data_IF_575964170079
#
_entry.id   IF_575964170079
#
_cell.length_a   1.000
_cell.length_b   1.000
_cell.length_c   1.000
_cell.angle_alpha   90.00
_cell.angle_beta   90.00
_cell.angle_gamma   90.00
#
_symmetry.space_group_name_H-M   'P 1'
#
loop_
_entity.id
_entity.type
_entity.pdbx_description
1 polymer ?
#
# COMPACT_ATOMS: atom_id res chain seq x y z
N UNK A 1 35.53 51.06 -12.45
CA UNK A 1 34.48 51.36 -11.34
C UNK A 1 33.64 50.60 -11.46
N UNK A 2 33.36 49.23 -10.66
CA UNK A 2 31.71 48.55 -11.19
C UNK A 2 31.52 47.55 -10.31
N UNK A 3 32.21 46.90 -9.44
CA UNK A 3 31.71 46.00 -8.49
C UNK A 3 31.43 45.94 -7.32
N UNK A 4 31.12 47.62 -6.68
CA UNK A 4 30.82 47.88 -5.21
C UNK A 4 28.97 47.71 -4.91
N UNK A 5 28.51 47.56 -6.11
CA UNK A 5 26.81 47.87 -6.41
C UNK A 5 26.04 46.58 -6.00
N UNK A 6 26.87 44.97 -6.49
CA UNK A 6 25.95 44.11 -6.33
C UNK A 6 25.58 43.64 -4.74
N UNK A 7 26.71 43.50 -4.49
CA UNK A 7 27.07 42.61 -2.69
C UNK A 7 25.93 43.91 -1.84
N UNK A 8 25.40 44.94 -1.72
CA UNK A 8 24.34 45.34 -1.01
C UNK A 8 23.17 45.31 -1.85
N UNK A 9 22.76 44.56 -2.58
CA UNK A 9 21.53 44.15 -3.18
C UNK A 9 21.14 43.17 -3.09
N UNK A 10 21.76 42.24 -2.62
CA UNK A 10 21.60 40.71 -1.96
C UNK A 10 21.66 41.00 -0.65
N UNK A 11 22.10 41.22 0.36
CA UNK A 11 22.38 41.68 1.68
C UNK A 11 20.66 42.42 2.21
N UNK A 12 20.64 43.05 1.42
CA UNK A 12 18.56 43.51 1.76
C UNK A 12 17.46 42.64 1.20
N UNK A 13 18.12 41.90 0.66
CA UNK A 13 16.84 40.64 0.01
C UNK A 13 16.66 39.57 1.01
N UNK A 14 18.27 39.38 1.64
CA UNK A 14 17.75 38.35 2.69
C UNK A 14 17.64 38.57 4.11
N UNK A 15 17.82 40.26 4.59
CA UNK A 15 17.32 40.37 5.76
C UNK A 15 15.59 40.25 5.83
N UNK A 16 14.66 41.39 4.71
CA UNK A 16 13.43 41.40 4.42
C UNK A 16 12.76 40.08 4.17
N UNK A 17 13.09 39.05 3.74
CA UNK A 17 12.47 37.95 3.75
C UNK A 17 12.49 37.13 5.21
N UNK A 18 13.83 37.00 5.78
CA UNK A 18 13.90 36.11 6.93
C UNK A 18 12.85 37.04 7.98
N UNK A 19 13.14 38.61 8.12
CA UNK A 19 12.35 39.13 8.98
C UNK A 19 10.81 39.18 9.19
N UNK A 20 10.53 39.11 7.81
CA UNK A 20 8.69 38.40 7.40
C UNK A 20 8.21 37.36 8.10
N UNK A 21 9.33 36.49 7.77
CA UNK A 21 8.93 34.94 8.14
C UNK A 21 9.27 34.54 9.51
N UNK A 22 10.02 35.71 9.94
CA UNK A 22 9.72 35.22 12.18
C UNK A 22 8.41 36.23 12.38
N UNK A 23 8.07 37.40 11.80
CA UNK A 23 6.89 38.11 12.37
C UNK A 23 5.70 37.63 11.67
N UNK A 24 5.75 37.12 10.89
CA UNK A 24 4.70 35.98 10.21
C UNK A 24 4.14 34.96 11.48
N UNK A 25 5.33 34.30 11.66
CA UNK A 25 5.16 33.36 12.42
C UNK A 25 4.97 33.72 14.30
N UNK A 26 5.22 34.35 14.35
CA UNK A 26 5.00 34.93 15.99
C UNK A 26 4.01 35.62 15.91
N UNK A 27 2.70 36.38 14.86
CA UNK A 27 2.22 36.82 14.66
C UNK A 27 0.66 35.48 15.13
N UNK A 28 1.43 34.35 14.12
CA UNK A 28 0.05 33.18 13.82
C UNK A 28 0.06 32.60 15.48
N UNK A 29 1.55 32.49 16.14
CA UNK A 29 1.20 31.91 17.38
C UNK A 29 0.72 32.82 18.70
N UNK A 30 0.31 34.32 18.56
CA UNK A 30 -0.30 34.56 18.95
C UNK A 30 -1.87 34.72 18.84
N UNK A 31 -2.28 34.43 17.33
CA UNK A 31 -3.76 34.13 17.31
C UNK A 31 -4.24 32.79 17.64
N UNK A 32 -3.14 31.24 17.47
CA UNK A 32 -3.48 30.29 18.13
C UNK A 32 -3.70 30.53 19.46
N UNK A 33 -2.94 31.31 20.30
CA UNK A 33 -3.28 31.39 22.26
C UNK A 33 -4.23 32.23 22.46
N UNK A 34 -4.76 33.08 21.71
CA UNK A 34 -5.62 34.00 21.96
C UNK A 34 -7.62 33.47 21.38
N UNK A 35 -7.22 32.04 20.68
CA UNK A 35 -8.32 31.39 20.46
C UNK A 35 -8.27 30.38 21.77
N UNK A 36 -7.54 30.12 22.31
CA UNK A 36 -7.32 29.01 23.04
C UNK A 36 -8.10 29.06 24.48
N UNK A 37 -8.74 30.35 25.16
CA UNK A 37 -9.09 30.96 25.89
C UNK A 37 -10.79 30.89 26.05
N UNK A 38 -11.66 30.58 24.96
CA UNK A 38 -13.15 30.52 24.48
C UNK A 38 -13.53 29.17 24.63
N UNK A 39 -13.38 28.45 25.24
CA UNK A 39 -14.22 27.28 25.67
C UNK A 39 -14.53 27.16 27.00
N UNK A 40 -15.14 28.16 27.99
CA UNK A 40 -15.43 27.77 29.18
C UNK A 40 -16.65 29.17 29.73
N UNK A 41 -17.58 29.35 29.12
CA UNK A 41 -18.89 29.65 30.50
C UNK A 41 -20.11 30.11 29.22
N UNK A 42 -21.52 29.66 30.05
CA UNK A 42 -22.23 29.84 28.69
C UNK A 42 -23.45 31.02 28.93
N UNK A 43 -24.42 31.51 28.57
CA UNK A 43 -25.15 32.03 28.94
C UNK A 43 -25.51 33.03 27.63
N UNK A 44 -26.43 33.04 26.54
CA UNK A 44 -27.63 34.16 26.15
C UNK A 44 -27.07 35.36 25.84
N UNK A 45 -27.58 35.90 24.34
CA UNK A 45 -28.66 36.63 24.07
C UNK A 45 -27.94 37.51 23.13
N UNK A 46 -28.61 38.05 21.69
CA UNK A 46 -28.57 39.28 21.29
C UNK A 46 -27.67 39.60 19.99
N UNK A 47 -27.93 39.46 18.51
CA UNK A 47 -27.70 40.52 17.58
C UNK A 47 -26.77 39.49 16.27
N UNK A 48 -27.95 38.86 15.41
CA UNK A 48 -26.90 38.36 14.41
C UNK A 48 -27.07 39.62 13.30
N UNK A 49 -26.00 39.50 12.80
CA UNK A 49 -25.74 40.55 11.32
C UNK A 49 -25.33 39.25 10.28
N UNK A 50 -25.57 39.31 9.58
CA UNK A 50 -25.50 38.71 8.29
C UNK A 50 -24.18 38.79 7.35
N UNK A 51 -23.05 37.96 7.27
CA UNK A 51 -22.17 37.81 6.56
C UNK A 51 -22.28 36.09 5.97
N UNK A 52 -22.24 36.50 4.55
CA UNK A 52 -22.04 35.03 3.73
C UNK A 52 -21.51 33.81 4.08
N UNK A 53 -22.76 32.89 4.08
CA UNK A 53 -21.89 31.34 4.94
C UNK A 53 -21.39 30.67 3.72
N UNK A 54 -20.27 30.00 4.06
CA UNK A 54 -19.47 28.58 3.97
C UNK A 54 -20.49 27.76 4.39
N UNK A 55 -20.93 27.04 3.31
CA UNK A 55 -22.34 25.91 3.81
C UNK A 55 -21.37 24.90 4.76
N UNK A 56 -21.78 24.37 6.19
CA UNK A 56 -21.39 23.63 6.81
C UNK A 56 -22.43 22.69 6.67
N UNK A 57 -22.17 21.61 6.47
CA UNK A 57 -22.76 20.01 6.34
C UNK A 57 -23.72 19.75 5.66
N UNK A 58 -22.70 19.17 5.05
CA UNK A 58 -23.24 18.07 3.86
C UNK A 58 -23.71 17.08 4.86
N UNK A 59 -24.96 16.62 4.37
CA UNK A 59 -25.64 15.42 5.09
C UNK A 59 -25.48 14.29 4.52
N UNK A 60 -24.99 13.20 5.81
CA UNK A 60 -25.33 11.89 5.44
C UNK A 60 -26.08 10.96 4.81
N UNK A 61 -26.46 10.78 3.68
CA UNK A 61 -27.36 9.81 3.11
C UNK A 61 -27.09 8.91 3.61
N UNK A 62 -28.40 8.48 4.74
CA UNK A 62 -28.11 6.96 5.18
C UNK A 62 -28.39 6.18 3.60
N UNK A 63 -27.98 5.23 3.49
CA UNK A 63 -28.07 3.86 2.80
C UNK A 63 -29.88 2.90 3.04
N UNK A 64 -31.05 3.40 2.08
CA UNK A 64 -31.66 2.37 2.22
C UNK A 64 -31.46 1.31 1.73
N UNK A 65 -31.80 0.36 2.94
CA UNK A 65 -31.69 -1.42 2.66
C UNK A 65 -32.84 -1.42 1.25
N UNK A 66 -32.15 -2.43 0.19
CA UNK A 66 -32.73 -2.57 -0.75
C UNK A 66 -33.62 -3.77 -0.88
N UNK A 67 -34.58 -3.86 -0.81
CA UNK A 67 -35.33 -5.52 -0.61
C UNK A 67 -34.56 -6.52 -1.47
N UNK A 68 -34.59 -7.75 -0.39
CA UNK A 68 -33.99 -8.79 -0.86
C UNK A 68 -35.60 -9.48 -1.83
N UNK A 69 -35.30 -9.63 -2.71
CA UNK A 69 -35.94 -10.45 -3.59
C UNK A 69 -35.60 -11.01 -5.27
N UNK A 70 -35.60 -12.09 -5.27
CA UNK A 70 -35.28 -12.68 -6.86
C UNK A 70 -33.92 -13.10 -7.19
N UNK A 71 -33.67 -14.58 -6.82
CA UNK A 71 -32.97 -15.45 -7.18
C UNK A 71 -32.83 -15.84 -8.60
N UNK A 72 -32.00 -14.80 -9.53
CA UNK A 72 -32.19 -14.74 -11.17
C UNK A 72 -30.83 -15.97 -11.12
N UNK A 73 -29.90 -16.87 -11.74
CA UNK A 73 -29.43 -17.84 -12.09
C UNK A 73 -29.19 -17.10 -13.56
N UNK A 74 -28.89 -16.06 -13.55
CA UNK A 74 -27.77 -15.29 -14.42
C UNK A 74 -25.97 -15.79 -14.24
N UNK A 75 -25.73 -16.29 -15.44
CA UNK A 75 -24.03 -16.42 -15.18
C UNK A 75 -24.02 -15.39 -15.21
N UNK A 76 -23.39 -14.43 -14.28
CA UNK A 76 -22.90 -13.10 -14.07
C UNK A 76 -21.56 -12.86 -14.63
N UNK A 77 -21.23 -12.81 -15.66
CA UNK A 77 -20.08 -12.55 -16.17
C UNK A 77 -19.02 -11.37 -15.74
N UNK A 78 -18.84 -11.48 -14.03
CA UNK A 78 -17.93 -10.95 -13.36
C UNK A 78 -16.96 -9.98 -14.09
N UNK A 79 -16.65 -9.19 -13.88
CA UNK A 79 -14.83 -8.57 -14.72
C UNK A 79 -13.76 -9.05 -13.79
N UNK A 80 -12.90 -9.44 -14.19
CA UNK A 80 -12.04 -9.91 -14.11
C UNK A 80 -11.04 -9.11 -12.15
N UNK A 81 -11.55 -7.72 -12.47
CA UNK A 81 -10.99 -6.54 -11.32
C UNK A 81 -12.43 -7.74 -10.14
N UNK A 82 -13.44 -7.60 -10.39
CA UNK A 82 -14.31 -8.12 -9.43
C UNK A 82 -14.46 -9.68 -8.84
N UNK A 83 -13.84 -9.82 -9.82
CA UNK A 83 -13.22 -11.58 -9.38
C UNK A 83 -11.73 -11.58 -8.39
N UNK A 84 -11.44 -10.69 -8.53
CA UNK A 84 -9.79 -10.41 -8.08
C UNK A 84 -10.46 -9.77 -6.25
N UNK A 85 -11.05 -8.90 -6.75
CA UNK A 85 -11.82 -8.43 -5.20
C UNK A 85 -12.91 -8.22 -4.92
N UNK A 86 -13.30 -10.16 -5.25
CA UNK A 86 -13.99 -10.81 -4.40
C UNK A 86 -14.67 -10.64 -3.07
N UNK A 87 -13.49 -10.40 -2.30
CA UNK A 87 -13.96 -10.30 -0.77
C UNK A 87 -13.35 -8.19 -0.09
N UNK A 88 -13.24 -7.79 -1.27
CA UNK A 88 -13.01 -6.03 -0.93
C UNK A 88 -11.72 -5.68 -1.18
N UNK A 89 -12.25 -4.52 -0.99
CA UNK A 89 -10.80 -3.62 -1.35
C UNK A 89 -9.98 -3.06 -0.26
N UNK A 90 -8.81 -3.66 -0.06
CA UNK A 90 -8.09 -3.28 1.34
C UNK A 90 -8.21 -1.69 1.72
N UNK A 91 -8.22 -0.85 0.59
CA UNK A 91 -8.45 0.66 0.61
C UNK A 91 -8.89 1.19 -0.77
N UNK A 92 -8.25 2.15 -0.94
CA UNK A 92 -9.23 3.36 -2.38
C UNK A 92 -8.30 3.89 -3.22
N UNK A 93 -6.91 4.38 -2.55
CA UNK A 93 -6.14 5.16 -2.94
C UNK A 93 -5.54 4.93 -4.20
N UNK A 94 -5.53 6.00 -5.08
CA UNK A 94 -5.22 5.73 -6.80
C UNK A 94 -5.15 3.93 -7.26
N UNK A 95 -5.75 3.82 -7.12
CA UNK A 95 -6.04 1.91 -7.54
C UNK A 95 -6.14 2.44 -8.75
N UNK A 96 -5.32 0.59 -9.99
CA UNK A 96 -4.82 0.55 -11.24
C UNK A 96 -5.29 -1.00 -11.37
N UNK A 97 -6.03 -1.07 -12.15
CA UNK A 97 -6.34 -2.70 -12.87
C UNK A 97 -5.17 -3.07 -14.00
N UNK A 98 -4.59 -3.71 -13.67
CA UNK A 98 -4.06 -4.93 -14.62
C UNK A 98 -4.72 -5.75 -15.47
N UNK A 99 -4.20 -6.78 -15.95
CA UNK A 99 -5.11 -7.71 -16.49
C UNK A 99 -5.53 -8.97 -15.66
N UNK A 100 -4.58 -9.17 -14.76
CA UNK A 100 -4.65 -10.39 -14.10
C UNK A 100 -4.30 -9.97 -12.41
N UNK A 101 -4.47 -9.08 -11.98
CA UNK A 101 -4.07 -8.47 -10.80
C UNK A 101 -4.49 -6.89 -10.27
N UNK A 102 -4.68 -6.49 -8.98
CA UNK A 102 -5.37 -5.16 -8.75
C UNK A 102 -4.11 -4.30 -8.11
N UNK A 103 -3.71 -2.90 -8.19
CA UNK A 103 -2.96 -2.28 -7.13
C UNK A 103 -3.24 -1.17 -6.87
N UNK A 104 -3.06 -0.74 -5.55
CA UNK A 104 -3.18 0.78 -4.83
C UNK A 104 -1.70 1.09 -5.37
N UNK A 105 -1.51 2.15 -5.44
CA UNK A 105 -0.43 2.75 -5.56
C UNK A 105 -0.56 4.07 -4.60
N UNK A 106 1.07 4.25 -3.94
CA UNK A 106 1.12 4.89 -2.84
C UNK A 106 2.05 6.31 -3.72
N UNK A 107 1.64 7.33 -3.95
CA UNK A 107 1.89 8.57 -4.77
C UNK A 107 3.33 8.94 -4.13
N UNK A 108 3.20 8.92 -2.52
CA UNK A 108 4.30 9.71 -1.94
C UNK A 108 5.65 8.76 -1.50
N UNK A 109 4.77 7.37 -1.74
CA UNK A 109 6.48 6.55 -1.75
C UNK A 109 7.05 5.73 -2.46
N UNK A 110 6.19 6.33 -3.76
CA UNK A 110 6.76 5.57 -5.13
C UNK A 110 6.41 4.26 -5.12
N UNK A 111 6.15 3.48 -4.37
CA UNK A 111 5.76 1.88 -4.42
C UNK A 111 4.19 1.77 -4.20
N UNK A 112 3.43 0.50 -4.08
CA UNK A 112 2.05 0.54 -3.76
C UNK A 112 1.93 0.43 -2.13
N UNK A 113 0.60 0.73 -1.86
CA UNK A 113 0.18 0.50 -0.81
C UNK A 113 -0.17 -1.08 -0.42
N UNK A 114 -0.50 -1.42 -1.51
CA UNK A 114 -1.25 -2.83 -1.54
C UNK A 114 -1.29 -3.36 -3.56
N UNK A 115 -1.00 -4.89 -3.73
CA UNK A 115 -1.34 -5.43 -4.49
C UNK A 115 -2.54 -6.66 -4.19
N UNK A 116 -3.13 -6.69 -4.89
CA UNK A 116 -4.09 -8.46 -4.86
C UNK A 116 -4.36 -9.07 -5.87
N UNK A 117 -3.98 -10.35 -5.80
CA UNK A 117 -4.00 -11.50 -6.64
C UNK A 117 -4.87 -12.63 -6.15
N UNK A 118 -6.27 -13.34 -7.01
CA UNK A 118 -6.24 -14.18 -7.45
C UNK A 118 -5.91 -15.40 -7.98
N UNK A 119 -5.95 -16.37 -7.55
CA UNK A 119 -4.92 -17.83 -7.84
C UNK A 119 -5.63 -18.70 -7.97
N UNK A 120 -5.74 -19.10 -9.06
CA UNK A 120 -6.08 -20.99 -9.25
C UNK A 120 -4.80 -21.86 -9.78
N UNK A 121 -5.32 -22.46 -9.83
CA UNK A 121 -4.25 -24.22 -10.39
C UNK A 121 -4.00 -23.58 -12.31
N UNK A 122 -5.06 -22.89 -12.73
CA UNK A 122 -4.83 -22.50 -14.35
C UNK A 122 -3.58 -21.57 -14.04
N UNK A 123 -4.27 -20.51 -12.92
CA UNK A 123 -2.72 -19.13 -13.56
C UNK A 123 -1.86 -19.58 -13.16
N UNK A 124 -1.27 -20.50 -11.98
CA UNK A 124 -0.22 -20.64 -11.91
C UNK A 124 1.00 -21.61 -12.70
N UNK A 125 -0.09 -22.13 -13.20
CA UNK A 125 0.08 -23.14 -14.12
C UNK A 125 1.26 -22.87 -15.18
N UNK A 126 2.59 -24.23 -15.44
CA UNK A 126 3.80 -23.39 -16.49
C UNK A 126 2.77 -23.29 -17.64
N UNK A 127 3.37 -22.56 -18.59
CA UNK A 127 2.67 -22.33 -19.87
C UNK A 127 3.90 -21.88 -20.82
N UNK A 128 4.26 -22.57 -21.86
CA UNK A 128 5.58 -22.53 -22.72
C UNK A 128 5.40 -21.50 -23.86
N UNK A 129 4.50 -20.60 -23.63
CA UNK A 129 4.13 -19.82 -24.17
C UNK A 129 4.00 -18.35 -23.56
N UNK A 130 4.93 -18.24 -22.56
CA UNK A 130 4.98 -17.35 -21.24
C UNK A 130 6.29 -17.33 -20.82
N UNK A 131 7.00 -16.39 -21.77
CA UNK A 131 8.56 -16.56 -21.22
C UNK A 131 9.09 -14.82 -20.40
N UNK A 132 9.29 -15.09 -19.10
CA UNK A 132 9.83 -14.22 -18.29
C UNK A 132 10.72 -13.18 -18.31
N UNK A 133 11.63 -14.11 -19.74
CA UNK A 133 12.87 -13.16 -20.13
C UNK A 133 12.51 -12.36 -21.19
N UNK A 134 11.24 -12.36 -21.95
CA UNK A 134 10.78 -11.26 -22.88
C UNK A 134 10.46 -10.03 -22.03
N UNK A 135 9.94 -10.17 -20.44
CA UNK A 135 8.97 -8.95 -19.82
C UNK A 135 10.71 -8.03 -19.22
N UNK A 136 10.41 -7.00 -19.74
CA UNK A 136 11.70 -6.01 -19.08
C UNK A 136 10.77 -4.76 -18.14
N UNK A 137 11.86 -4.39 -17.16
CA UNK A 137 11.37 -3.28 -15.96
C UNK A 137 11.11 -1.86 -16.40
N UNK A 138 9.97 -1.58 -16.49
CA UNK A 138 9.75 -0.51 -17.17
C UNK A 138 8.38 0.31 -16.11
N UNK A 139 9.11 1.93 -16.26
CA UNK A 139 7.90 2.97 -15.49
C UNK A 139 6.43 2.48 -16.32
N UNK A 140 5.57 2.86 -14.96
CA UNK A 140 3.91 3.05 -16.08
C UNK A 140 3.88 4.51 -16.13
N UNK A 141 3.29 4.61 -17.87
CA UNK A 141 3.58 6.19 -17.88
C UNK A 141 1.86 6.45 -17.42
N UNK A 142 1.40 5.89 -17.20
CA UNK A 142 -0.33 6.35 -16.27
C UNK A 142 0.07 7.23 -15.10
N UNK A 143 1.55 6.74 -14.31
CA UNK A 143 1.32 7.77 -13.32
C UNK A 143 2.21 8.89 -13.63
N UNK A 144 1.48 10.08 -13.16
CA UNK A 144 2.23 11.29 -13.24
C UNK A 144 3.99 11.45 -13.02
N UNK A 145 4.78 12.17 -13.93
CA UNK A 145 6.34 12.04 -13.95
C UNK A 145 6.46 12.38 -12.40
N UNK A 146 6.06 13.08 -11.01
CA UNK A 146 6.56 13.58 -10.18
C UNK A 146 6.44 12.31 -9.03
N UNK A 147 5.67 11.23 -9.44
CA UNK A 147 5.00 10.47 -8.21
C UNK A 147 5.80 9.00 -8.97
N UNK A 148 6.66 8.85 -10.16
CA UNK A 148 6.68 7.84 -11.12
C UNK A 148 8.22 7.15 -10.13
N UNK A 149 8.49 6.36 -9.82
CA UNK A 149 9.42 5.41 -9.91
C UNK A 149 10.42 5.02 -11.17
N UNK A 150 11.42 4.95 -11.19
CA UNK A 150 12.41 4.79 -12.53
C UNK A 150 13.28 3.68 -12.52
N UNK A 151 13.98 3.28 -13.35
CA UNK A 151 15.09 2.02 -12.77
C UNK A 151 16.14 3.01 -12.84
N UNK A 152 16.39 4.23 -12.81
CA UNK A 152 18.22 4.97 -12.29
C UNK A 152 17.67 5.01 -10.68
N UNK A 153 16.43 4.86 -9.80
CA UNK A 153 16.67 4.89 -8.94
C UNK A 153 16.79 3.85 -8.04
N UNK A 154 16.50 2.98 -8.85
CA UNK A 154 16.77 1.46 -7.94
C UNK A 154 18.60 1.05 -8.56
N UNK A 155 19.21 1.81 -9.37
CA UNK A 155 20.18 1.16 -10.35
C UNK A 155 21.33 1.77 -8.94
N UNK A 156 22.36 0.61 -8.73
CA UNK A 156 23.59 1.04 -7.75
C UNK A 156 22.86 1.35 -6.07
N UNK A 157 21.72 0.99 -6.08
CA UNK A 157 21.18 1.30 -4.80
C UNK A 157 21.41 0.17 -3.47
N UNK A 158 21.69 -0.77 -4.13
CA UNK A 158 21.98 -1.76 -3.10
C UNK A 158 20.15 -2.60 -3.00
N UNK A 159 19.30 -2.10 -3.64
CA UNK A 159 18.34 -3.03 -3.48
C UNK A 159 17.94 -3.76 -4.99
N UNK A 160 16.92 -4.92 -4.99
CA UNK A 160 16.09 -5.52 -6.01
C UNK A 160 15.11 -4.02 -6.49
N UNK A 161 14.82 -4.81 -7.81
CA UNK A 161 13.36 -4.47 -7.79
C UNK A 161 12.51 -5.39 -7.61
N UNK A 162 12.13 -5.47 -6.43
CA UNK A 162 11.26 -6.87 -5.86
C UNK A 162 9.89 -6.38 -6.18
N UNK A 163 9.16 -7.57 -6.82
CA UNK A 163 7.92 -7.43 -6.85
C UNK A 163 6.64 -7.62 -5.88
N UNK A 164 5.85 -7.13 -6.01
CA UNK A 164 5.35 -7.61 -4.94
C UNK A 164 3.62 -8.32 -5.67
N UNK A 165 3.10 -7.95 -6.87
CA UNK A 165 2.39 -8.95 -7.78
C UNK A 165 3.75 -10.22 -8.33
N UNK A 166 3.94 -11.09 -8.18
CA UNK A 166 5.15 -12.11 -8.69
C UNK A 166 4.99 -12.43 -10.14
N UNK A 167 5.87 -12.26 -10.89
CA UNK A 167 5.62 -12.82 -12.26
C UNK A 167 5.22 -13.82 -12.37
N UNK A 168 6.05 -15.12 -11.48
CA UNK A 168 5.39 -16.82 -11.41
C UNK A 168 3.93 -16.91 -10.92
N UNK A 169 2.95 -16.16 -10.40
CA UNK A 169 1.50 -15.76 -10.44
C UNK A 169 0.50 -15.86 -11.57
N UNK A 170 1.30 -15.16 -11.91
CA UNK A 170 0.68 -14.71 -14.02
C UNK A 170 0.82 -15.25 -15.04
N UNK A 171 0.48 -16.95 -15.31
CA UNK A 171 1.36 -17.41 -16.54
C UNK A 171 0.26 -17.53 -17.51
N UNK A 172 -1.15 -17.21 -17.40
CA UNK A 172 -2.04 -17.57 -18.78
C UNK A 172 -1.78 -17.02 -20.14
N UNK A 173 -0.90 -15.39 -19.81
CA UNK A 173 -0.74 -14.99 -21.02
C UNK A 173 0.60 -14.19 -21.35
N UNK A 174 1.26 -13.74 -22.35
CA UNK A 174 2.38 -13.02 -22.04
C UNK A 174 2.32 -11.54 -21.24
N UNK A 175 1.07 -11.02 -21.79
CA UNK A 175 1.20 -9.72 -21.06
C UNK A 175 0.89 -9.89 -19.77
N UNK A 176 -0.18 -10.64 -19.06
CA UNK A 176 -0.45 -10.70 -17.78
C UNK A 176 1.26 -11.01 -16.52
N UNK A 177 1.91 -11.62 -17.66
CA UNK A 177 3.58 -11.27 -16.60
C UNK A 177 4.12 -10.17 -16.96
N UNK A 178 4.10 -9.76 -18.41
CA UNK A 178 4.71 -8.27 -18.73
C UNK A 178 4.15 -7.43 -17.48
N UNK A 179 3.30 -6.86 -17.48
CA UNK A 179 2.46 -5.94 -16.59
C UNK A 179 3.06 -6.62 -14.85
N UNK A 180 3.35 -7.62 -14.30
CA UNK A 180 4.08 -7.53 -13.10
C UNK A 180 5.54 -6.80 -13.12
N UNK A 181 5.83 -6.77 -14.65
CA UNK A 181 7.25 -5.62 -14.42
C UNK A 181 7.06 -4.33 -14.50
N UNK A 182 5.95 -3.53 -14.27
CA UNK A 182 6.28 -2.19 -13.97
C UNK A 182 6.42 -1.87 -13.12
N UNK A 183 7.42 -0.80 -13.03
CA UNK A 183 7.79 -0.03 -11.84
C UNK A 183 6.74 -0.08 -10.20
N UNK A 184 5.57 0.53 -10.97
CA UNK A 184 4.59 0.44 -9.62
C UNK A 184 4.59 -0.65 -9.08
N UNK A 185 4.34 -1.79 -9.39
CA UNK A 185 4.55 -2.79 -8.54
C UNK A 185 5.63 -3.18 -8.05
N UNK A 186 6.51 -2.54 -8.01
CA UNK A 186 8.05 -2.87 -7.13
C UNK A 186 8.25 -1.96 -5.92
N UNK A 187 9.00 -2.92 -5.33
CA UNK A 187 9.62 -1.97 -4.20
C UNK A 187 10.99 -2.28 -3.82
N UNK A 188 11.53 -1.69 -3.11
CA UNK A 188 12.84 -1.78 -2.88
C UNK A 188 13.26 -2.80 -2.11
N UNK A 189 13.69 -4.35 -2.40
CA UNK A 189 13.53 -5.43 -1.73
C UNK A 189 15.39 -5.90 -1.48
N UNK A 190 15.59 -5.86 -0.15
CA UNK A 190 16.99 -6.63 -0.28
C UNK A 190 16.81 -8.24 -0.97
N UNK A 191 18.31 -7.83 -1.89
CA UNK A 191 18.22 -9.06 -2.53
C UNK A 191 18.76 -10.39 -1.70
N UNK A 192 19.99 -11.07 -2.15
CA UNK A 192 20.24 -12.22 -1.39
C UNK A 192 19.95 -12.31 0.24
N UNK A 193 19.69 -13.25 0.64
CA UNK A 193 18.58 -13.43 1.71
C UNK A 193 17.41 -13.08 2.07
N UNK A 194 16.57 -12.38 1.00
CA UNK A 194 15.25 -12.11 1.34
C UNK A 194 14.36 -11.87 -0.02
N UNK A 195 14.42 -10.90 -1.07
CA UNK A 195 13.72 -11.25 -2.10
C UNK A 195 14.59 -12.61 -3.35
N UNK A 196 15.21 -12.71 -3.48
CA UNK A 196 15.79 -13.74 -4.12
C UNK A 196 15.89 -15.46 -3.45
N UNK A 197 15.31 -15.24 -2.16
CA UNK A 197 15.81 -15.97 -1.29
C UNK A 197 14.23 -16.60 -0.52
N UNK A 198 14.18 -15.99 0.45
CA UNK A 198 13.11 -16.41 1.73
C UNK A 198 11.85 -15.46 1.20
N UNK A 199 12.04 -14.72 0.62
CA UNK A 199 10.30 -13.44 0.18
C UNK A 199 10.35 -14.84 -0.73
N UNK A 200 11.18 -15.08 -2.11
CA UNK A 200 10.42 -16.08 -3.14
C UNK A 200 9.97 -17.75 -2.15
N UNK A 201 10.53 -17.86 -1.54
CA UNK A 201 9.94 -18.99 -0.94
C UNK A 201 8.69 -19.33 -0.23
N UNK A 202 8.42 -17.79 0.54
CA UNK A 202 7.00 -17.11 0.51
C UNK A 202 5.92 -17.91 -0.72
N UNK A 203 6.59 -16.70 -1.76
CA UNK A 203 5.57 -16.79 -3.34
C UNK A 203 5.74 -18.12 -3.50
N UNK A 204 6.45 -18.87 -3.48
CA UNK A 204 6.42 -20.29 -4.22
C UNK A 204 5.13 -21.17 -3.35
N UNK A 205 5.41 -20.91 -1.84
CA UNK A 205 4.54 -21.03 -0.82
C UNK A 205 2.91 -21.31 -1.15
N UNK A 206 3.24 -20.14 -1.57
CA UNK A 206 1.59 -19.49 -1.71
C UNK A 206 0.65 -20.06 -3.41
N UNK A 207 1.70 -20.27 -4.17
CA UNK A 207 1.89 -21.17 -5.40
C UNK A 207 1.22 -21.86 -4.90
N UNK A 208 1.94 -22.92 -4.54
CA UNK A 208 1.78 -24.05 -4.06
C UNK A 208 0.55 -24.79 -3.44
N UNK A 209 -0.09 -23.59 -2.62
CA UNK A 209 -1.74 -23.64 -2.16
C UNK A 209 -2.48 -23.98 -3.16
N UNK A 210 -2.23 -23.17 -4.30
CA UNK A 210 -3.35 -23.23 -5.65
C UNK A 210 -3.74 -25.20 -6.05
N UNK A 211 -2.33 -26.21 -5.66
CA UNK A 211 -3.04 -27.53 -6.21
C UNK A 211 -3.72 -28.20 -4.43
N UNK A 212 -4.03 -27.83 -3.14
CA UNK A 212 -5.28 -28.10 -2.71
C UNK A 212 -6.55 -27.20 -2.62
N UNK A 213 -6.14 -26.02 -2.89
CA UNK A 213 -7.53 -25.09 -2.51
C UNK A 213 -7.77 -24.39 -4.28
N UNK A 214 -8.54 -24.50 -4.90
CA UNK A 214 -9.42 -24.12 -6.27
C UNK A 214 -9.05 -22.53 -6.14
N UNK A 215 -9.78 -21.65 -5.06
CA UNK A 215 -9.27 -20.21 -5.24
C UNK A 215 -8.27 -19.60 -3.97
N UNK A 216 -7.12 -18.91 -4.06
CA UNK A 216 -6.30 -18.36 -3.29
C UNK A 216 -6.09 -16.87 -3.60
N UNK A 217 -6.48 -16.34 -2.78
CA UNK A 217 -6.23 -14.82 -2.83
C UNK A 217 -5.33 -14.12 -2.47
N UNK A 218 -5.00 -13.21 -2.08
CA UNK A 218 -3.42 -12.58 -1.95
C UNK A 218 -3.02 -11.86 -1.84
N UNK A 219 -3.42 -10.74 -0.86
CA UNK A 219 -3.02 -9.20 -0.92
C UNK A 219 -1.17 -8.88 -0.30
N UNK A 220 -0.56 -8.72 -1.23
CA UNK A 220 0.70 -8.60 -0.32
C UNK A 220 0.92 -6.71 -0.70
N UNK A 221 1.69 -6.30 0.34
CA UNK A 221 2.18 -4.47 0.48
C UNK A 221 3.38 -4.66 1.29
N UNK A 222 4.42 -3.05 1.31
CA UNK A 222 5.09 -3.17 2.17
C UNK A 222 4.85 -2.75 3.31
N UNK A 223 5.60 -2.82 4.59
CA UNK A 223 5.09 -1.71 6.00
C UNK A 223 6.30 -0.89 6.46
N UNK A 224 6.06 -0.18 7.19
CA UNK A 224 7.08 1.11 7.83
C UNK A 224 6.61 1.00 8.99
N UNK A 225 7.36 -0.06 9.89
CA UNK A 225 7.17 -0.30 11.02
C UNK A 225 8.36 0.70 12.08
N UNK A 226 7.53 0.90 12.72
CA UNK A 226 8.05 1.72 14.25
C UNK A 226 9.40 1.11 15.14
N UNK A 227 10.39 1.17 15.70
CA UNK A 227 11.49 0.96 16.31
C UNK A 227 11.51 1.66 17.56
N UNK A 228 11.84 1.23 18.69
CA UNK A 228 12.10 2.01 19.85
C UNK A 228 14.02 2.54 19.82
N UNK A 229 13.95 3.39 19.81
CA UNK A 229 15.37 3.98 19.93
C UNK A 229 16.15 4.32 21.19
N UNK A 230 16.89 5.34 21.24
CA UNK A 230 17.98 4.59 22.79
C UNK A 230 17.16 6.13 24.04
N UNK A 231 16.29 7.02 23.15
CA UNK A 231 15.66 8.08 23.83
C UNK A 231 14.45 7.80 24.92
N UNK A 232 14.13 6.14 24.49
CA UNK A 232 12.95 5.53 24.80
C UNK A 232 11.69 6.12 23.97
N UNK A 233 11.84 6.74 22.75
CA UNK A 233 10.20 6.47 21.92
C UNK A 233 10.75 6.27 20.65
N UNK A 234 9.69 5.91 20.17
CA UNK A 234 9.18 4.95 19.04
C UNK A 234 9.32 6.12 17.80
N UNK A 235 10.14 5.69 17.11
CA UNK A 235 10.34 6.37 15.50
C UNK A 235 10.25 5.28 14.33
N UNK A 236 9.73 5.90 13.30
CA UNK A 236 9.43 5.19 12.12
C UNK A 236 10.80 5.54 11.02
N UNK A 237 11.81 4.59 10.97
CA UNK A 237 12.80 4.75 9.82
C UNK A 237 13.22 4.22 8.79
N UNK A 238 12.87 5.15 7.98
CA UNK A 238 13.44 4.06 6.38
C UNK A 238 14.27 4.90 5.74
N UNK A 239 14.73 4.36 4.41
CA UNK A 239 15.48 4.76 3.66
C UNK A 239 15.16 5.13 2.30
N UNK A 240 15.45 6.07 1.72
CA UNK A 240 14.70 6.24 0.25
C UNK A 240 15.83 6.80 -0.64
N UNK A 241 15.81 6.09 -1.69
CA UNK A 241 16.30 5.67 -3.14
C UNK A 241 16.19 6.34 -4.09
N UNK A 242 17.16 6.52 -4.92
CA UNK A 242 17.03 7.47 -6.08
C UNK A 242 16.96 8.81 -6.00
N UNK A 243 16.74 9.98 -6.99
CA UNK A 243 16.29 11.32 -6.93
C UNK A 243 14.88 11.37 -7.02
N UNK A 244 13.88 10.43 -7.46
CA UNK A 244 12.53 10.22 -7.11
C UNK A 244 12.36 9.70 -5.92
N UNK A 245 13.13 9.78 -4.82
CA UNK A 245 13.12 9.41 -3.37
C UNK A 245 12.11 8.30 -2.59
N UNK A 246 12.33 7.05 -3.94
CA UNK A 246 11.58 5.35 -3.40
C UNK A 246 11.92 5.43 -1.93
N UNK A 247 10.64 5.36 -1.16
CA UNK A 247 10.86 4.12 -0.33
C UNK A 247 11.12 3.32 -0.14
N UNK A 248 12.28 2.69 0.74
CA UNK A 248 12.88 1.17 1.39
C UNK A 248 12.00 0.60 2.38
N UNK A 249 10.79 -0.39 1.79
CA UNK A 249 10.31 -0.61 3.10
C UNK A 249 10.80 -1.49 4.12
N UNK A 250 10.44 -1.03 5.60
CA UNK A 250 11.32 -1.91 6.53
C UNK A 250 10.57 -3.41 6.69
N UNK A 251 9.36 -3.73 6.51
CA UNK A 251 9.00 -5.21 6.23
C UNK A 251 7.92 -5.34 5.08
N UNK A 252 7.69 -6.20 4.73
CA UNK A 252 6.70 -6.39 3.51
C UNK A 252 5.72 -7.73 4.36
N UNK A 253 3.94 -7.69 4.37
CA UNK A 253 3.09 -8.88 4.35
C UNK A 253 2.80 -9.44 3.36
N UNK A 254 2.32 -10.72 3.51
CA UNK A 254 1.04 -11.36 2.06
C UNK A 254 -0.22 -11.81 3.52
N UNK A 255 -1.17 -11.55 3.21
CA UNK A 255 -2.49 -11.78 4.04
C UNK A 255 -3.43 -12.58 2.55
N UNK A 256 -3.51 -14.00 3.05
CA UNK A 256 -4.07 -14.76 2.11
C UNK A 256 -5.50 -15.44 2.54
N UNK A 257 -6.13 -15.35 1.79
CA UNK A 257 -7.34 -16.67 1.56
C UNK A 257 -7.74 -17.37 0.99
N UNK A 258 -7.74 -18.44 1.47
CA UNK A 258 -7.43 -19.99 0.57
C UNK A 258 -9.47 -20.75 0.85
N UNK A 259 -10.23 -21.08 -0.53
CA UNK A 259 -11.25 -21.28 -0.68
C UNK A 259 -11.00 -22.96 -0.25
N UNK A 260 -11.09 -24.09 1.09
CA UNK A 260 -11.90 -25.08 0.23
C UNK A 260 -12.85 -25.70 -0.52
N UNK A 261 -12.62 -27.12 -1.05
CA UNK A 261 -13.11 -27.95 -2.08
C UNK A 261 -14.79 -28.04 -1.27
N UNK A 262 -15.16 -27.68 -0.25
CA UNK A 262 -16.27 -27.83 0.81
C UNK A 262 -16.63 -26.36 1.16
N UNK A 263 -16.24 -25.53 0.43
CA UNK A 263 -16.46 -23.65 0.84
C UNK A 263 -16.49 -23.36 1.99
N UNK A 264 -15.45 -23.61 2.98
CA UNK A 264 -14.73 -23.07 4.18
C UNK A 264 -13.56 -22.39 3.63
N UNK A 265 -13.23 -21.45 4.27
CA UNK A 265 -12.11 -20.46 4.52
C UNK A 265 -11.52 -20.39 5.31
N UNK A 266 -10.07 -20.82 4.78
CA UNK A 266 -8.86 -20.74 5.50
C UNK A 266 -8.39 -19.21 5.56
N UNK A 267 -7.25 -18.60 6.24
CA UNK A 267 -6.25 -17.31 6.56
C UNK A 267 -5.13 -17.87 7.21
N UNK A 268 -4.51 -17.54 5.78
CA UNK A 268 -2.95 -17.29 6.89
C UNK A 268 -2.14 -15.70 6.40
N UNK A 269 -1.34 -15.00 7.43
CA UNK A 269 -0.71 -13.76 7.53
C UNK A 269 0.25 -13.95 7.59
N UNK A 270 1.51 -13.08 6.75
CA UNK A 270 2.96 -13.33 7.10
C UNK A 270 3.30 -11.49 7.27
N UNK A 271 4.41 -11.21 7.89
CA UNK A 271 5.27 -10.12 7.93
C UNK A 271 6.49 -10.38 7.89
N UNK A 272 7.47 -10.06 6.87
CA UNK A 272 8.73 -10.66 6.92
C UNK A 272 9.51 -9.19 6.84
N UNK A 273 10.68 -8.96 8.25
CA UNK A 273 11.45 -7.77 7.53
C UNK A 273 12.24 -7.88 6.34
N UNK A 274 12.95 -6.72 5.55
CA UNK A 274 13.21 -6.53 4.59
C UNK A 274 14.98 -6.43 4.87
N UNK A 275 15.52 -7.55 5.02
CA UNK A 275 16.71 -7.88 5.38
C UNK A 275 17.22 -8.98 4.87
N UNK A 276 18.50 -9.80 5.28
CA UNK A 276 19.25 -10.78 5.00
C UNK A 276 18.17 -11.57 5.88
N UNK A 277 17.51 -12.62 5.71
CA UNK A 277 16.98 -14.08 6.41
C UNK A 277 17.54 -15.05 6.54
N UNK A 278 17.98 -15.75 7.06
CA UNK A 278 18.50 -17.72 7.23
C UNK A 278 18.05 -18.72 6.47
N UNK A 279 18.20 -19.33 5.54
CA UNK A 279 17.33 -19.97 4.84
C UNK A 279 16.70 -20.83 5.14
N UNK A 280 17.51 -21.73 6.41
CA UNK A 280 16.70 -22.31 7.34
C UNK A 280 15.54 -22.08 8.12
N UNK A 281 15.30 -20.55 8.30
CA UNK A 281 14.60 -20.38 9.19
C UNK A 281 12.83 -20.72 8.52
N UNK A 282 12.36 -21.30 9.05
CA UNK A 282 10.80 -21.97 9.05
C UNK A 282 9.58 -20.20 8.22
N UNK A 283 8.67 -20.06 7.54
CA UNK A 283 8.14 -19.58 7.36
C UNK A 283 6.90 -19.30 8.34
N UNK A 284 6.64 -20.52 9.51
CA UNK A 284 5.95 -20.40 10.26
C UNK A 284 5.90 -19.02 11.25
N UNK A 285 7.22 -18.96 11.42
CA UNK A 285 8.35 -17.90 12.16
C UNK A 285 7.82 -16.41 11.72
N UNK A 286 7.56 -16.36 10.49
CA UNK A 286 6.57 -15.02 10.41
C UNK A 286 5.39 -14.87 10.10
N UNK A 287 4.41 -15.94 10.89
CA UNK A 287 3.21 -15.60 10.75
C UNK A 287 2.86 -15.01 11.89
N UNK A 288 1.71 -13.80 11.51
CA UNK A 288 1.31 -13.11 12.61
C UNK A 288 -0.50 -12.95 12.72
N UNK A 289 -1.07 -12.61 13.42
CA UNK A 289 -2.42 -12.24 13.57
C UNK A 289 -2.48 -11.34 12.47
N UNK A 290 -3.94 -11.44 11.53
CA UNK A 290 -3.79 -10.64 10.25
C UNK A 290 -4.29 -9.09 10.71
N UNK A 291 -5.02 -9.09 12.34
CA UNK A 291 -5.19 -7.82 12.55
C UNK A 291 -4.55 -6.70 12.96
N UNK A 292 -2.71 -7.69 13.07
CA UNK A 292 -1.70 -6.76 13.35
C UNK A 292 -0.56 -5.95 11.97
N UNK A 293 -1.33 -6.51 11.06
CA UNK A 293 -1.11 -6.45 9.85
C UNK A 293 -1.98 -4.88 9.09
N UNK A 294 -3.40 -5.64 9.58
CA UNK A 294 -4.06 -4.43 9.33
C UNK A 294 -3.70 -3.42 10.15
N UNK A 295 -3.88 -2.88 11.44
CA UNK A 295 -2.94 -1.64 12.20
C UNK A 295 -2.05 -1.84 11.90
N UNK A 296 -1.08 -1.96 11.02
CA UNK A 296 0.55 -1.79 10.71
C UNK A 296 0.22 -1.12 9.36
N UNK A 297 -0.77 -1.44 8.55
CA UNK A 297 -0.81 -1.15 7.23
C UNK A 297 -1.92 0.09 6.77
N UNK A 298 -2.42 0.53 8.04
CA UNK A 298 -3.93 1.39 7.79
C UNK A 298 -4.94 1.01 6.64
N UNK A 299 -5.31 -0.60 6.76
CA UNK A 299 -5.79 -1.66 6.05
C UNK A 299 -6.80 -2.57 6.27
N UNK A 300 -7.80 -2.77 5.77
CA UNK A 300 -8.33 -3.86 6.16
C UNK A 300 -8.59 -4.94 5.30
N UNK A 301 -8.38 -6.03 5.45
CA UNK A 301 -7.77 -7.26 4.22
C UNK A 301 -9.15 -7.76 4.78
N UNK A 302 -9.58 -8.66 3.52
CA UNK A 302 -11.15 -9.14 3.31
C UNK A 302 -11.80 -8.50 4.18
N UNK A 303 -12.58 -7.38 4.10
CA UNK A 303 -13.56 -7.14 4.96
C UNK A 303 -14.82 -7.55 4.98
N UNK A 304 -15.51 -7.85 3.71
CA UNK A 304 -16.52 -8.45 2.99
C UNK A 304 -16.42 -10.00 3.87
N UNK A 305 -15.88 -10.82 4.53
CA UNK A 305 -15.47 -11.19 5.19
C UNK A 305 -15.57 -11.93 6.87
N UNK A 306 -16.42 -12.22 7.12
CA UNK A 306 -16.60 -12.22 8.75
C UNK A 306 -15.76 -13.42 9.46
N UNK A 307 -14.81 -12.55 10.15
CA UNK A 307 -13.67 -13.73 10.48
C UNK A 307 -13.96 -14.75 11.70
N UNK A 308 -15.55 -15.01 12.00
CA UNK A 308 -16.11 -15.99 12.75
C UNK A 308 -16.23 -17.50 11.84
N UNK A 309 -16.20 -16.80 10.14
CA UNK A 309 -16.85 -17.66 9.00
C UNK A 309 -15.33 -18.32 8.54
N UNK A 310 -14.07 -17.78 9.34
CA UNK A 310 -12.98 -18.75 8.83
C UNK A 310 -13.02 -20.07 9.80
N UNK A 311 -12.23 -20.85 8.90
CA UNK A 311 -12.13 -22.16 9.92
C UNK A 311 -10.89 -22.55 10.25
N UNK A 312 -9.96 -21.55 9.99
CA UNK A 312 -8.22 -21.78 10.36
C UNK A 312 -8.30 -20.10 9.63
N UNK A 313 -7.08 -19.74 11.22
CA UNK A 313 -6.19 -18.68 10.92
C UNK A 313 -5.08 -18.88 10.92
N UNK A 314 -3.94 -18.81 10.30
CA UNK A 314 -2.27 -19.69 10.45
C UNK A 314 -2.36 -21.34 10.96
N UNK A 315 -2.99 -21.82 10.35
CA UNK A 315 -3.46 -23.43 10.59
C UNK A 315 -3.96 -23.75 12.01
N UNK A 316 -4.57 -22.72 12.99
CA UNK A 316 -5.13 -22.92 13.92
C UNK A 316 -6.81 -22.71 14.13
N UNK A 317 -7.61 -23.64 14.43
CA UNK A 317 -9.09 -23.78 14.16
C UNK A 317 -9.37 -22.10 15.10
N UNK A 318 -10.75 -21.81 14.08
CA UNK A 318 -11.03 -20.39 14.91
C UNK A 318 -12.35 -20.72 15.91
#
# INVERSE_FOLDING_TARGET
MGSRNVMSRLLVLSSVGFGGYLTGSYLERRKLIRTADYVNTGKLEESFCSKPGLPIFGTVSAATPIPAEAQSSALVNVSRVGQIMKYGFPGLDNIRSYDDYVLSYDRRTRVAHWVFEHLTPATVKHNDAVDRAKSDFKPDESIHPFFRSLNTDYKGSGFDRGHLAAAGNHRMEQKHCDQTFYLTNMAPQVGVGFNRDKWNHLERYVRKLTKQYPNVYCCTGPLYLPRREDDGKLYVKYQVIGSNNVAVPTHFYKVVVMETTDGRLEMESYVLPNQKIDDGTPLTMYQVPPETVERAAGLLFFDKLARNKLSKINGKKV
#
